data_IF_814266092316
#
_entry.id   IF_814266092316
#
_cell.length_a   1.000
_cell.length_b   1.000
_cell.length_c   1.000
_cell.angle_alpha   90.00
_cell.angle_beta   90.00
_cell.angle_gamma   90.00
#
_symmetry.space_group_name_H-M   'P 1'
#
loop_
_entity.id
_entity.type
_entity.pdbx_description
1 polymer ?
#
# COMPACT_ATOMS: atom_id res chain seq x y z
N UNK A 1 18.69 93.57 31.41
CA UNK A 1 17.91 93.89 30.01
C UNK A 1 18.59 92.50 29.25
N UNK A 2 17.70 91.60 28.89
CA UNK A 2 18.19 90.37 28.08
C UNK A 2 16.69 89.62 27.20
N UNK A 3 16.71 90.52 26.26
CA UNK A 3 15.19 90.03 25.14
C UNK A 3 15.18 88.53 24.94
N UNK A 4 14.07 88.22 25.58
CA UNK A 4 13.74 86.35 25.16
C UNK A 4 12.97 86.64 23.96
N UNK A 5 13.61 86.31 22.74
CA UNK A 5 12.79 86.30 21.31
C UNK A 5 12.36 85.01 21.38
N UNK A 6 10.89 84.73 21.10
CA UNK A 6 10.15 83.59 20.96
C UNK A 6 10.25 83.52 19.17
N UNK A 7 10.30 82.42 19.01
CA UNK A 7 10.29 81.33 17.69
C UNK A 7 11.03 80.35 17.43
N UNK A 8 10.24 79.12 17.72
CA UNK A 8 10.50 77.06 17.45
C UNK A 8 10.06 76.54 18.08
N UNK A 9 8.47 76.59 17.95
CA UNK A 9 8.18 75.23 17.76
C UNK A 9 7.65 75.05 16.56
N UNK A 10 8.21 73.49 15.88
CA UNK A 10 8.51 72.65 14.69
C UNK A 10 8.54 71.42 14.90
N UNK A 11 7.29 70.58 14.60
CA UNK A 11 7.47 69.24 14.18
C UNK A 11 7.80 68.20 14.90
N UNK A 12 6.87 68.03 16.13
CA UNK A 12 7.15 66.16 16.46
C UNK A 12 6.15 65.86 15.76
N UNK A 13 6.45 65.11 14.21
CA UNK A 13 6.06 64.30 13.44
C UNK A 13 6.11 62.81 13.87
N UNK A 14 4.45 62.78 14.63
CA UNK A 14 4.42 61.60 14.81
C UNK A 14 4.83 60.25 13.94
N UNK A 15 6.33 59.85 13.17
CA UNK A 15 6.52 58.33 12.97
C UNK A 15 5.72 56.92 13.06
N UNK A 16 4.45 56.73 12.69
CA UNK A 16 3.59 55.69 13.09
C UNK A 16 4.25 54.51 12.51
N UNK A 17 4.89 53.26 13.00
CA UNK A 17 5.49 52.13 12.77
C UNK A 17 5.06 51.75 11.64
N UNK A 18 5.15 51.76 10.31
CA UNK A 18 4.16 50.65 9.72
C UNK A 18 4.95 49.30 9.47
N UNK A 19 3.72 48.75 10.95
CA UNK A 19 4.06 47.21 10.54
C UNK A 19 3.83 46.69 9.33
N UNK A 20 4.68 46.78 8.61
CA UNK A 20 4.35 45.82 7.04
C UNK A 20 3.80 44.12 7.89
N UNK A 21 2.78 44.11 8.18
CA UNK A 21 2.55 42.77 8.49
C UNK A 21 3.00 42.05 6.67
N UNK A 22 4.28 41.39 6.93
CA UNK A 22 4.41 40.39 6.17
C UNK A 22 3.13 39.56 6.17
N UNK A 23 2.46 39.34 5.28
CA UNK A 23 1.38 38.53 4.79
C UNK A 23 2.40 37.32 4.60
N UNK A 24 2.84 36.45 4.79
CA UNK A 24 3.01 35.07 4.23
C UNK A 24 2.67 34.91 3.40
N UNK A 25 2.81 35.23 2.33
CA UNK A 25 2.69 34.32 1.11
C UNK A 25 2.56 32.79 1.12
N UNK A 26 1.31 32.47 1.47
CA UNK A 26 1.26 30.62 1.47
C UNK A 26 1.60 30.55 0.31
N UNK A 27 2.93 30.08 -0.24
CA UNK A 27 3.28 29.81 -1.18
C UNK A 27 2.33 28.74 -1.84
N UNK A 28 1.91 28.79 -2.96
CA UNK A 28 0.27 28.05 -3.56
C UNK A 28 1.26 26.67 -3.48
N UNK A 29 1.03 25.46 -2.60
CA UNK A 29 1.64 23.70 -2.35
C UNK A 29 0.82 23.12 -3.67
N UNK A 30 1.65 22.25 -4.21
CA UNK A 30 3.02 22.64 -4.03
C UNK A 30 3.55 23.44 -5.22
N UNK A 31 5.08 24.17 -4.48
CA UNK A 31 5.78 25.15 -5.24
C UNK A 31 6.75 24.47 -5.74
N UNK A 32 7.20 23.37 -5.43
CA UNK A 32 8.34 22.53 -6.52
C UNK A 32 7.74 21.08 -6.59
N UNK A 33 8.79 20.27 -7.12
CA UNK A 33 8.47 18.83 -7.51
C UNK A 33 7.79 18.32 -6.22
N UNK A 34 7.12 17.30 -6.16
CA UNK A 34 6.43 16.15 -5.26
C UNK A 34 6.94 15.05 -5.95
N UNK A 35 7.66 14.18 -4.48
CA UNK A 35 8.13 12.74 -4.73
C UNK A 35 7.64 11.89 -4.16
N UNK A 36 7.12 10.91 -4.50
CA UNK A 36 6.38 9.63 -4.15
C UNK A 36 7.69 8.56 -4.18
N UNK A 37 8.29 7.81 -2.99
CA UNK A 37 9.18 7.37 -2.99
C UNK A 37 8.37 5.57 -2.74
N UNK A 38 8.65 5.01 -3.74
CA UNK A 38 8.04 3.25 -3.89
C UNK A 38 9.00 2.34 -3.42
N UNK A 39 9.20 1.69 -1.85
CA UNK A 39 9.89 0.72 -1.45
C UNK A 39 10.26 -0.23 -1.83
N UNK A 40 10.16 -0.71 -3.33
CA UNK A 40 9.76 -2.13 -4.16
C UNK A 40 10.53 -1.79 -5.73
N UNK A 41 11.02 -2.92 -5.75
CA UNK A 41 11.55 -2.58 -7.60
C UNK A 41 11.03 -2.15 -8.32
N UNK A 42 11.62 -1.03 -9.22
CA UNK A 42 10.68 -0.60 -10.41
C UNK A 42 10.16 -2.23 -11.00
N UNK A 43 8.95 -1.82 -11.48
CA UNK A 43 7.71 -3.10 -12.57
C UNK A 43 7.48 -3.81 -11.55
N UNK A 44 7.34 -3.85 -10.49
CA UNK A 44 6.66 -4.25 -9.54
C UNK A 44 5.16 -3.81 -9.43
N UNK A 45 4.70 -4.47 -8.58
CA UNK A 45 2.86 -3.91 -8.60
C UNK A 45 2.78 -2.66 -8.27
N UNK A 46 3.29 -2.07 -7.47
CA UNK A 46 3.23 -0.78 -6.38
C UNK A 46 4.23 0.19 -7.49
N UNK A 47 4.97 -0.25 -8.12
CA UNK A 47 5.49 1.08 -8.84
C UNK A 47 5.20 1.51 -10.42
N UNK A 48 4.17 -0.16 -10.67
CA UNK A 48 3.08 -0.41 -12.02
C UNK A 48 1.96 0.86 -11.37
N UNK A 49 1.55 0.85 -10.57
CA UNK A 49 0.32 1.33 -10.18
C UNK A 49 0.84 2.80 -9.86
N UNK A 50 1.86 2.99 -9.20
CA UNK A 50 2.16 4.59 -9.07
C UNK A 50 2.51 4.84 -10.51
N UNK A 51 3.25 4.57 -11.16
CA UNK A 51 3.44 4.97 -12.65
C UNK A 51 2.16 5.71 -13.57
N UNK A 52 0.70 4.52 -13.55
CA UNK A 52 -0.37 4.42 -14.09
C UNK A 52 -0.91 5.73 -13.74
N UNK A 53 -1.07 6.06 -12.40
CA UNK A 53 -1.84 7.21 -11.79
C UNK A 53 -1.03 8.78 -11.88
N UNK A 54 0.73 8.29 -12.26
CA UNK A 54 1.35 9.67 -12.55
C UNK A 54 1.34 10.58 -13.11
N UNK A 55 0.96 10.68 -14.27
CA UNK A 55 0.90 12.02 -15.13
C UNK A 55 -0.87 12.55 -14.48
N UNK A 56 -1.54 11.87 -14.71
CA UNK A 56 -2.26 12.69 -14.14
C UNK A 56 -3.14 13.56 -12.44
N UNK A 57 -2.07 12.90 -11.14
CA UNK A 57 -1.57 13.30 -10.81
C UNK A 57 -1.18 14.89 -10.77
N UNK A 58 0.26 14.74 -11.52
CA UNK A 58 0.90 15.59 -12.01
C UNK A 58 0.16 16.94 -12.62
N UNK A 59 -0.19 16.55 -13.46
CA UNK A 59 -1.67 17.33 -14.27
C UNK A 59 -2.32 18.30 -13.05
N UNK A 60 -2.80 17.04 -12.01
CA UNK A 60 -3.68 17.68 -10.61
C UNK A 60 -2.82 19.06 -10.24
N UNK A 61 -2.17 18.98 -9.50
CA UNK A 61 -1.07 19.78 -8.85
C UNK A 61 -0.16 20.63 -9.74
N UNK A 62 -0.28 20.32 -10.51
CA UNK A 62 0.55 21.49 -11.17
C UNK A 62 2.12 21.37 -11.30
N UNK A 63 2.44 20.46 -10.64
CA UNK A 63 3.95 20.18 -10.28
C UNK A 63 4.11 18.92 -11.00
N UNK A 64 5.80 18.98 -11.32
CA UNK A 64 6.63 17.54 -11.42
C UNK A 64 5.85 16.42 -9.91
N UNK A 65 5.86 15.22 -10.74
CA UNK A 65 5.26 14.04 -9.95
C UNK A 65 6.08 13.26 -10.45
N UNK A 66 7.34 12.85 -9.30
CA UNK A 66 8.20 11.93 -9.32
C UNK A 66 7.90 10.64 -8.46
N UNK A 67 7.83 9.55 -9.34
CA UNK A 67 8.16 8.08 -8.57
C UNK A 67 9.78 7.68 -8.47
N UNK A 68 10.10 7.75 -7.26
CA UNK A 68 11.89 7.32 -6.86
C UNK A 68 11.62 5.94 -5.94
N UNK A 69 12.25 4.97 -6.72
CA UNK A 69 12.21 3.69 -6.24
C UNK A 69 13.34 3.36 -5.22
N UNK A 70 13.21 2.89 -4.03
CA UNK A 70 14.23 2.97 -3.02
C UNK A 70 13.99 1.26 -2.01
N UNK A 71 14.53 0.30 -2.22
CA UNK A 71 14.25 -1.05 -2.24
C UNK A 71 14.82 -1.21 -0.85
N UNK A 72 14.69 -2.52 -0.35
CA UNK A 72 15.85 -2.93 0.79
C UNK A 72 14.59 -3.26 2.01
N UNK A 73 15.15 -4.20 3.07
CA UNK A 73 14.91 -4.65 4.04
C UNK A 73 13.28 -4.69 4.10
N UNK A 74 12.63 -5.75 3.17
CA UNK A 74 11.12 -5.41 2.86
C UNK A 74 10.65 -3.82 3.17
N UNK A 75 11.02 -3.06 2.38
CA UNK A 75 10.23 -1.93 2.29
C UNK A 75 10.97 -0.68 3.81
N UNK A 76 11.61 -1.22 4.30
CA UNK A 76 11.76 -0.10 5.57
C UNK A 76 12.58 0.85 5.19
N UNK A 77 13.57 0.18 4.35
CA UNK A 77 14.83 1.63 3.47
C UNK A 77 14.50 2.72 3.29
N UNK A 78 13.26 2.37 2.33
CA UNK A 78 12.04 3.45 1.70
C UNK A 78 11.28 3.98 2.51
N UNK A 79 10.53 3.47 3.59
CA UNK A 79 10.15 4.19 4.53
C UNK A 79 10.56 4.89 5.26
N UNK A 80 12.10 4.67 6.24
CA UNK A 80 12.62 5.60 6.53
C UNK A 80 13.03 6.85 5.92
N UNK A 81 13.54 6.42 5.06
CA UNK A 81 13.82 7.46 3.85
C UNK A 81 12.53 8.72 3.76
N UNK A 82 11.57 8.37 3.98
CA UNK A 82 9.85 9.46 4.03
C UNK A 82 9.96 10.09 5.16
N UNK A 83 10.12 8.95 6.18
CA UNK A 83 9.94 9.58 7.71
C UNK A 83 11.03 10.57 8.21
N UNK A 84 12.12 10.28 7.64
CA UNK A 84 13.22 11.23 7.99
C UNK A 84 13.39 12.63 7.20
N UNK A 85 12.34 12.53 5.73
CA UNK A 85 11.81 13.83 4.89
C UNK A 85 10.89 14.93 5.71
N UNK A 86 11.68 16.39 5.63
CA UNK A 86 10.57 17.27 5.48
C UNK A 86 9.16 17.15 5.71
N UNK A 87 8.17 17.07 6.75
CA UNK A 87 6.78 17.19 6.70
C UNK A 87 5.81 18.35 6.16
N UNK A 88 6.33 18.49 4.91
CA UNK A 88 6.07 19.71 4.04
C UNK A 88 4.83 19.32 2.92
N UNK A 89 4.67 17.73 2.70
CA UNK A 89 4.02 17.75 1.84
C UNK A 89 4.58 17.11 0.68
N UNK A 90 5.82 17.69 0.26
CA UNK A 90 6.35 17.41 -1.05
C UNK A 90 6.90 15.56 -1.20
N UNK A 91 7.15 14.57 -0.19
CA UNK A 91 7.60 13.45 0.23
C UNK A 91 6.44 13.00 0.68
N UNK A 92 6.20 11.42 -0.10
CA UNK A 92 5.16 10.59 -0.10
C UNK A 92 5.82 9.41 0.00
N UNK A 93 5.36 8.60 1.24
CA UNK A 93 5.46 7.02 0.50
C UNK A 93 4.60 6.34 -0.17
N UNK A 94 4.76 5.46 -1.13
CA UNK A 94 3.73 4.30 -1.16
C UNK A 94 3.57 3.21 -1.15
N UNK A 95 3.13 2.38 -0.45
CA UNK A 95 3.14 1.26 0.07
C UNK A 95 2.27 0.54 0.39
N UNK A 96 2.05 -0.62 0.27
CA UNK A 96 1.22 -1.55 0.59
C UNK A 96 0.69 -2.50 2.05
N UNK A 97 0.14 -3.34 1.86
CA UNK A 97 -0.58 -3.96 3.04
C UNK A 97 0.57 -4.23 4.16
N UNK A 98 1.94 -4.70 3.50
CA UNK A 98 2.91 -4.78 4.11
C UNK A 98 2.62 -3.70 5.43
N UNK A 99 2.74 -2.59 5.02
CA UNK A 99 2.56 -1.51 6.14
C UNK A 99 1.93 -1.89 7.45
N UNK A 100 1.18 -2.68 7.49
CA UNK A 100 0.58 -2.70 8.30
C UNK A 100 0.83 -3.77 8.99
N UNK A 101 1.31 -4.78 8.33
CA UNK A 101 1.94 -6.11 8.86
C UNK A 101 3.19 -6.33 9.57
N UNK A 102 4.27 -5.79 8.76
CA UNK A 102 5.60 -5.60 9.21
C UNK A 102 5.97 -5.25 10.38
N UNK A 103 5.30 -4.58 11.32
CA UNK A 103 5.49 -3.91 12.36
C UNK A 103 5.45 -5.07 13.65
N UNK A 104 4.70 -6.16 13.39
CA UNK A 104 4.17 -7.18 14.39
C UNK A 104 4.92 -8.54 14.29
N UNK A 105 6.01 -8.39 13.16
CA UNK A 105 6.77 -9.77 12.89
C UNK A 105 8.18 -9.23 12.83
N UNK A 106 8.54 -7.60 12.62
CA UNK A 106 10.09 -7.45 12.72
C UNK A 106 10.32 -6.95 13.72
N UNK A 107 11.35 -8.13 14.51
CA UNK A 107 12.10 -7.45 15.93
C UNK A 107 12.26 -6.37 15.90
N UNK A 108 13.51 -5.44 14.68
CA UNK A 108 13.96 -4.13 14.68
C UNK A 108 13.73 -3.16 13.75
N UNK A 109 12.71 -3.21 13.85
CA UNK A 109 12.86 -1.76 12.52
C UNK A 109 13.88 -0.72 13.01
N UNK A 110 13.87 0.28 11.85
CA UNK A 110 14.73 1.62 12.32
C UNK A 110 13.55 2.89 12.63
N UNK A 111 12.30 2.23 12.40
CA UNK A 111 11.39 3.36 12.61
C UNK A 111 10.22 2.39 13.37
N UNK A 112 9.26 3.99 14.27
CA UNK A 112 7.94 3.19 14.20
C UNK A 112 7.03 3.74 13.37
N UNK A 113 6.59 2.56 12.56
CA UNK A 113 5.39 2.64 11.37
C UNK A 113 4.06 3.56 11.94
N UNK A 114 3.34 3.34 13.34
CA UNK A 114 2.93 3.70 13.93
C UNK A 114 2.50 5.09 14.23
N UNK A 115 3.18 6.18 14.44
CA UNK A 115 3.91 7.45 14.98
C UNK A 115 4.68 8.09 13.91
N UNK A 116 5.63 7.48 12.84
CA UNK A 116 5.63 7.98 12.06
C UNK A 116 5.21 8.52 10.72
N UNK A 117 4.45 8.15 10.49
CA UNK A 117 3.48 8.16 9.12
C UNK A 117 1.73 8.98 9.56
N UNK A 118 1.46 9.23 8.62
CA UNK A 118 0.11 9.83 8.44
C UNK A 118 -0.36 9.01 6.93
N UNK A 119 -1.41 7.98 7.61
CA UNK A 119 -2.62 7.57 6.14
C UNK A 119 -2.81 8.77 5.57
N UNK A 120 -2.90 9.28 4.40
CA UNK A 120 -3.12 10.06 3.75
C UNK A 120 -3.97 9.57 2.56
N UNK A 121 -4.34 8.26 1.63
CA UNK A 121 -4.89 8.35 0.99
C UNK A 121 -5.08 6.44 0.31
N UNK A 122 -6.07 5.38 0.35
CA UNK A 122 -5.80 4.37 -0.17
C UNK A 122 -6.09 4.95 -2.08
N UNK A 123 -5.27 4.02 -2.48
CA UNK A 123 -5.28 4.20 -4.04
C UNK A 123 -6.43 3.20 -4.96
N UNK A 124 -5.53 2.00 -4.28
CA UNK A 124 -6.30 0.42 -4.58
C UNK A 124 -6.28 -0.72 -4.06
N UNK A 125 -7.44 -1.55 -4.32
CA UNK A 125 -7.33 -2.84 -3.60
C UNK A 125 -7.27 -4.41 -4.64
N UNK A 126 -6.38 -4.90 -3.84
CA UNK A 126 -5.52 -6.42 -4.98
C UNK A 126 -6.00 -7.60 -4.39
N UNK A 127 -7.08 -8.12 -4.27
CA UNK A 127 -6.96 -9.77 -3.95
C UNK A 127 -5.97 -10.50 -4.45
N UNK A 128 -5.96 -10.97 -3.96
CA UNK A 128 -4.73 -12.21 -4.46
C UNK A 128 -5.69 -13.16 -4.96
N UNK A 129 -4.99 -14.32 -5.31
CA UNK A 129 -5.79 -15.91 -5.67
C UNK A 129 -4.78 -16.62 -5.11
N UNK A 130 -5.41 -17.63 -4.65
CA UNK A 130 -4.95 -19.45 -4.53
C UNK A 130 -5.15 -20.00 -5.93
N UNK A 131 -4.00 -20.17 -6.43
CA UNK A 131 -3.50 -20.66 -7.71
C UNK A 131 -3.00 -22.56 -6.85
N UNK A 132 -3.08 -23.38 -7.59
CA UNK A 132 -2.63 -24.50 -7.68
C UNK A 132 -1.87 -24.96 -9.41
N UNK A 133 -0.67 -25.45 -9.05
CA UNK A 133 -0.32 -26.13 -10.41
C UNK A 133 -0.80 -26.97 -11.28
N UNK A 134 -0.72 -27.22 -12.44
CA UNK A 134 -0.99 -28.05 -13.57
C UNK A 134 -1.14 -29.21 -12.98
N UNK A 135 -1.89 -30.30 -12.56
CA UNK A 135 -2.10 -31.90 -12.28
C UNK A 135 -2.70 -31.93 -11.04
N UNK A 136 -2.61 -30.97 -10.21
CA UNK A 136 -2.87 -30.67 -8.97
C UNK A 136 -4.57 -31.54 -8.54
N UNK A 137 -4.89 -32.32 -7.48
CA UNK A 137 -5.76 -33.44 -7.45
C UNK A 137 -6.73 -32.73 -6.92
N UNK A 138 -6.95 -31.14 -6.86
CA UNK A 138 -8.13 -30.47 -6.84
C UNK A 138 -8.43 -29.35 -7.37
N UNK A 139 -9.89 -28.91 -7.69
CA UNK A 139 -10.01 -28.23 -8.90
C UNK A 139 -10.99 -27.44 -8.42
N UNK A 140 -10.76 -26.85 -6.89
CA UNK A 140 -11.90 -26.01 -6.03
C UNK A 140 -11.38 -25.58 -4.93
N UNK A 141 -11.62 -24.93 -4.24
CA UNK A 141 -11.02 -24.78 -2.68
C UNK A 141 -11.47 -26.05 -1.49
N UNK A 142 -12.88 -26.60 -1.75
CA UNK A 142 -13.22 -27.43 -1.28
C UNK A 142 -12.02 -29.14 -1.26
N UNK A 143 -11.93 -29.14 -2.58
CA UNK A 143 -11.19 -30.29 -2.74
C UNK A 143 -9.38 -30.38 -2.56
N UNK A 144 -8.83 -28.82 -2.38
CA UNK A 144 -7.77 -28.01 -2.01
C UNK A 144 -7.12 -28.52 -0.89
N UNK A 145 -8.52 -27.97 0.28
CA UNK A 145 -8.56 -28.41 1.65
C UNK A 145 -8.26 -29.69 2.17
N UNK A 146 -9.37 -30.42 1.30
CA UNK A 146 -9.62 -32.01 1.89
C UNK A 146 -8.02 -32.69 1.13
N UNK A 147 -7.56 -32.17 0.14
CA UNK A 147 -6.18 -32.84 -0.16
C UNK A 147 -4.66 -32.39 0.95
N UNK A 148 -5.17 -31.33 1.51
CA UNK A 148 -4.25 -30.43 2.63
C UNK A 148 -4.44 -31.46 3.81
N UNK A 149 -5.66 -31.67 4.30
CA UNK A 149 -6.21 -32.64 5.53
C UNK A 149 -5.62 -33.89 5.43
N UNK A 150 -5.39 -34.62 4.07
CA UNK A 150 -5.28 -35.87 4.15
C UNK A 150 -3.74 -35.90 4.06
N UNK A 151 -2.84 -34.42 4.21
CA UNK A 151 -1.52 -34.82 3.74
C UNK A 151 -0.65 -33.24 4.34
N UNK A 152 -0.89 -33.58 5.63
CA UNK A 152 -1.03 -32.38 6.37
C UNK A 152 0.69 -32.12 6.42
N UNK A 153 1.45 -30.86 5.91
CA UNK A 153 2.32 -29.80 6.00
C UNK A 153 3.02 -30.62 4.59
N UNK A 154 2.48 -31.35 3.54
CA UNK A 154 3.59 -31.73 2.45
C UNK A 154 3.15 -30.30 1.49
N UNK A 155 1.86 -30.15 0.98
CA UNK A 155 1.23 -29.10 0.16
C UNK A 155 1.99 -28.20 0.67
N UNK A 156 3.55 -27.66 -0.56
CA UNK A 156 3.87 -26.67 -0.22
C UNK A 156 3.02 -25.30 -1.37
N UNK A 157 3.41 -24.39 -0.84
CA UNK A 157 2.69 -22.86 -0.86
C UNK A 157 3.60 -21.37 -0.76
N UNK A 158 3.72 -21.16 -2.29
CA UNK A 158 4.57 -19.50 -2.54
C UNK A 158 3.93 -18.15 -2.53
N UNK A 159 4.49 -17.59 -1.77
CA UNK A 159 4.17 -16.30 -1.59
C UNK A 159 5.43 -15.43 -1.64
N UNK A 160 5.37 -13.93 -2.29
CA UNK A 160 6.45 -12.66 -2.55
C UNK A 160 7.65 -12.44 -1.41
N UNK A 161 7.52 -13.35 -0.26
CA UNK A 161 8.42 -13.28 0.97
C UNK A 161 7.86 -13.61 2.25
N UNK A 162 8.57 -13.98 3.40
CA UNK A 162 8.21 -13.64 4.66
C UNK A 162 7.74 -12.77 5.25
N UNK A 163 6.52 -12.89 5.61
CA UNK A 163 5.65 -11.80 6.47
C UNK A 163 4.86 -10.40 5.30
N UNK A 164 5.22 -11.04 4.18
CA UNK A 164 4.30 -10.85 3.01
C UNK A 164 2.76 -10.62 2.96
N UNK A 165 1.90 -9.55 2.70
CA UNK A 165 0.28 -9.71 2.80
C UNK A 165 0.22 -11.53 2.45
N UNK A 166 0.76 -11.64 1.40
CA UNK A 166 0.16 -13.28 0.80
C UNK A 166 0.96 -14.40 2.00
N UNK A 167 1.74 -14.08 2.75
CA UNK A 167 1.63 -15.14 3.71
C UNK A 167 0.69 -15.20 5.08
N UNK A 168 0.21 -14.03 5.63
CA UNK A 168 -1.05 -13.74 6.14
C UNK A 168 -2.17 -14.37 5.63
N UNK A 169 -2.24 -14.43 4.38
CA UNK A 169 -3.63 -14.48 3.96
C UNK A 169 -3.45 -16.22 3.92
N UNK A 170 -1.93 -16.82 3.59
CA UNK A 170 -2.31 -18.14 3.77
C UNK A 170 -1.71 -18.76 5.07
N UNK A 171 -1.58 -17.99 6.36
CA UNK A 171 -1.54 -18.41 7.29
C UNK A 171 -3.42 -18.04 7.80
N UNK A 172 -4.09 -17.12 7.35
CA UNK A 172 -5.48 -17.26 7.41
C UNK A 172 -6.44 -18.25 7.31
N UNK A 173 -6.05 -18.62 5.57
CA UNK A 173 -6.82 -19.68 5.26
C UNK A 173 -6.66 -20.87 5.86
N UNK A 174 -4.85 -21.26 6.99
CA UNK A 174 -4.45 -22.14 7.50
C UNK A 174 -5.18 -22.69 9.04
N UNK A 175 -5.58 -21.47 9.52
CA UNK A 175 -6.25 -21.43 10.49
C UNK A 175 -7.90 -21.65 10.64
N UNK A 176 -8.63 -21.18 9.47
CA UNK A 176 -9.40 -20.93 9.65
C UNK A 176 -10.35 -22.15 8.76
N UNK A 177 -9.42 -23.31 7.84
CA UNK A 177 -9.58 -24.57 7.71
C UNK A 177 -9.10 -25.69 8.30
N UNK A 178 -8.52 -25.37 9.44
CA UNK A 178 -7.94 -26.51 10.18
C UNK A 178 -6.88 -27.19 9.48
N UNK A 179 -5.73 -26.45 8.28
CA UNK A 179 -5.26 -27.64 7.46
C UNK A 179 -3.93 -27.05 7.86
N UNK A 180 -2.25 -27.41 7.49
CA UNK A 180 -0.93 -27.17 7.50
C UNK A 180 -0.82 -27.35 6.12
N UNK A 181 -0.29 -26.16 5.81
CA UNK A 181 0.95 -26.13 4.36
C UNK A 181 2.32 -25.92 4.94
N UNK A 182 2.91 -26.09 3.76
CA UNK A 182 4.72 -25.42 3.76
C UNK A 182 4.66 -24.42 2.97
N UNK A 183 5.42 -23.17 3.52
CA UNK A 183 5.58 -21.95 3.41
C UNK A 183 6.91 -22.04 2.87
N UNK A 184 6.91 -21.51 1.22
CA UNK A 184 8.12 -21.09 0.25
C UNK A 184 7.92 -19.52 0.17
N UNK A 185 9.21 -18.72 0.75
CA UNK A 185 9.08 -17.64 0.18
C UNK A 185 9.68 -17.65 -0.77
N UNK A 186 9.56 -16.56 -1.56
CA UNK A 186 10.32 -15.75 -2.92
C UNK A 186 10.59 -14.40 -2.84
N UNK A 187 11.15 -14.39 -4.20
CA UNK A 187 12.03 -12.72 -3.96
C UNK A 187 10.29 -11.87 -4.71
N UNK A 188 9.63 -12.38 -5.57
CA UNK A 188 8.61 -11.62 -6.13
C UNK A 188 7.15 -12.74 -5.98
N UNK A 189 5.81 -12.03 -7.04
CA UNK A 189 4.71 -13.11 -7.40
C UNK A 189 4.88 -13.96 -8.67
N UNK A 190 6.26 -12.99 -9.55
CA UNK A 190 6.37 -13.80 -11.19
C UNK A 190 7.66 -14.59 -10.86
N UNK A 191 8.66 -15.07 -9.38
CA UNK A 191 8.97 -16.28 -9.37
C UNK A 191 7.98 -17.26 -8.45
N UNK A 192 7.13 -16.70 -7.76
CA UNK A 192 6.11 -18.37 -7.46
C UNK A 192 5.36 -18.56 -8.57
N UNK A 193 5.30 -17.51 -9.98
CA UNK A 193 4.05 -18.06 -10.86
C UNK A 193 4.82 -18.83 -11.83
N UNK A 194 6.18 -18.72 -11.64
CA UNK A 194 7.03 -19.23 -12.50
C UNK A 194 7.60 -20.88 -12.10
N UNK A 195 7.67 -21.34 -10.21
CA UNK A 195 7.78 -22.51 -10.11
C UNK A 195 6.54 -23.35 -9.78
N UNK A 196 5.31 -22.04 -9.89
CA UNK A 196 3.84 -23.10 -10.04
C UNK A 196 3.78 -23.38 -11.93
N UNK A 197 4.51 -22.92 -12.76
CA UNK A 197 4.15 -23.18 -14.19
C UNK A 197 4.84 -24.58 -14.44
N UNK A 198 6.00 -24.24 -13.61
CA UNK A 198 7.00 -25.41 -13.62
C UNK A 198 6.63 -26.41 -12.64
N UNK A 199 5.71 -26.53 -12.21
CA UNK A 199 5.56 -27.77 -11.39
C UNK A 199 6.17 -28.02 -10.34
N UNK A 200 6.96 -27.12 -9.54
CA UNK A 200 7.98 -27.22 -8.61
C UNK A 200 7.13 -26.89 -7.01
N UNK A 201 6.13 -26.18 -7.20
CA UNK A 201 5.53 -25.61 -6.15
C UNK A 201 3.66 -26.05 -6.16
N UNK A 202 3.06 -26.18 -5.04
CA UNK A 202 1.89 -27.26 -5.70
C UNK A 202 0.70 -25.79 -5.76
N UNK A 203 0.95 -24.98 -4.82
CA UNK A 203 0.26 -23.88 -4.45
C UNK A 203 0.94 -22.51 -4.84
N UNK A 204 -0.08 -21.00 -4.96
CA UNK A 204 0.54 -20.09 -4.60
C UNK A 204 -0.40 -18.89 -4.31
N UNK A 205 0.06 -18.13 -3.18
CA UNK A 205 -1.03 -16.71 -3.04
C UNK A 205 -0.44 -15.89 -3.47
N UNK A 206 -0.87 -15.19 -4.59
CA UNK A 206 0.09 -13.85 -5.65
C UNK A 206 -0.97 -13.36 -6.14
N UNK A 207 -0.93 -11.75 -6.41
CA UNK A 207 -2.10 -11.30 -7.14
C UNK A 207 -1.90 -11.94 -8.66
N UNK A 208 -3.52 -11.06 -8.91
CA UNK A 208 -3.96 -11.94 -10.12
C UNK A 208 -2.93 -11.46 -11.38
N UNK A 209 -2.34 -10.64 -11.48
CA UNK A 209 -1.38 -10.00 -12.65
C UNK A 209 -0.15 -10.78 -12.68
N UNK A 210 0.30 -11.48 -11.43
CA UNK A 210 1.80 -11.93 -10.87
C UNK A 210 1.18 -13.54 -11.75
N UNK A 211 0.05 -13.69 -11.31
CA UNK A 211 0.11 -15.43 -11.36
C UNK A 211 -0.90 -15.44 -13.11
N UNK A 212 -0.93 -14.84 -13.97
CA UNK A 212 -1.92 -15.08 -15.10
C UNK A 212 -1.05 -15.68 -16.20
N UNK A 213 0.56 -15.41 -16.50
CA UNK A 213 1.20 -16.26 -16.60
C UNK A 213 0.87 -17.51 -16.91
N UNK A 214 0.85 -18.07 -15.28
CA UNK A 214 0.61 -19.52 -15.04
C UNK A 214 -0.14 -19.94 -14.97
N UNK A 215 -1.61 -19.44 -15.14
CA UNK A 215 -2.34 -20.19 -15.91
C UNK A 215 -2.88 -20.01 -17.20
N UNK A 216 -2.13 -19.14 -17.99
CA UNK A 216 -2.12 -20.00 -19.11
C UNK A 216 -1.23 -20.83 -19.79
N UNK A 217 -0.34 -21.65 -18.51
CA UNK A 217 0.02 -22.97 -19.02
C UNK A 217 -0.60 -23.51 -18.03
N UNK A 218 -1.88 -23.98 -17.39
CA UNK A 218 -2.23 -24.54 -16.71
C UNK A 218 -2.66 -24.82 -15.46
N UNK A 219 -1.71 -23.30 -14.40
CA UNK A 219 -2.21 -23.37 -13.35
C UNK A 219 -3.56 -22.70 -13.44
N UNK A 220 -4.69 -23.49 -12.29
CA UNK A 220 -5.81 -23.49 -11.62
C UNK A 220 -6.06 -22.68 -10.81
N UNK A 221 -7.40 -21.66 -11.25
CA UNK A 221 -7.36 -20.49 -9.42
C UNK A 221 -8.36 -21.00 -9.22
N UNK A 222 -8.34 -21.74 -7.87
CA UNK A 222 -9.20 -21.87 -7.17
C UNK A 222 -10.13 -21.00 -5.90
N UNK A 223 -9.78 -19.94 -5.58
CA UNK A 223 -10.21 -18.73 -5.30
C UNK A 223 -9.37 -17.55 -5.08
N UNK A 224 -10.49 -16.37 -4.99
CA UNK A 224 -9.81 -14.81 -4.35
C UNK A 224 -9.72 -14.79 -2.65
N UNK A 225 -8.48 -13.93 -2.51
CA UNK A 225 -8.54 -13.53 -1.17
C UNK A 225 -9.75 -12.54 -0.44
N UNK A 226 -10.51 -11.77 -1.65
CA UNK A 226 -11.53 -11.07 -1.24
C UNK A 226 -12.43 -11.21 -0.56
N UNK A 227 -13.43 -10.20 0.23
CA UNK A 227 -14.40 -10.89 0.90
C UNK A 227 -15.47 -11.02 0.08
N UNK A 228 -16.00 -10.43 -1.11
CA UNK A 228 -16.57 -10.30 -1.85
C UNK A 228 -16.08 -10.85 -3.00
N UNK A 229 -17.46 -10.74 -4.42
CA UNK A 229 -16.32 -11.23 -5.94
C UNK A 229 -15.65 -9.88 -6.57
N UNK A 230 -14.66 -9.91 -6.74
CA UNK A 230 -14.75 -8.56 -7.87
C UNK A 230 -15.71 -8.88 -9.07
N UNK A 231 -15.85 -7.28 -10.13
CA UNK A 231 -16.58 -7.46 -10.98
C UNK A 231 -16.25 -7.99 -12.31
N UNK A 232 -15.07 -7.84 -12.22
CA UNK A 232 -13.58 -8.44 -13.43
C UNK A 232 -13.40 -9.39 -13.48
N UNK A 233 -13.91 -10.45 -12.04
CA UNK A 233 -13.49 -11.61 -11.79
C UNK A 233 -14.57 -12.75 -11.25
N UNK A 234 -15.68 -12.56 -11.63
CA UNK A 234 -17.05 -12.57 -10.90
C UNK A 234 -17.35 -14.22 -10.73
N UNK A 235 -16.46 -15.15 -11.84
CA UNK A 235 -16.09 -16.84 -11.94
C UNK A 235 -15.57 -17.33 -10.75
N UNK A 236 -14.19 -16.37 -10.20
CA UNK A 236 -13.67 -16.91 -8.99
C UNK A 236 -14.35 -16.84 -8.05
N UNK A 237 -14.80 -17.67 -7.57
CA UNK A 237 -15.03 -17.87 -6.22
C UNK A 237 -14.32 -17.11 -5.21
N UNK A 238 -14.38 -16.38 -4.23
CA UNK A 238 -13.62 -15.89 -2.88
C UNK A 238 -14.01 -16.98 -1.80
N UNK A 239 -12.79 -17.27 -0.94
CA UNK A 239 -12.72 -17.63 0.28
C UNK A 239 -13.99 -17.83 0.95
N UNK A 240 -13.95 -15.89 1.16
CA UNK A 240 -15.14 -16.06 2.63
C UNK A 240 -16.48 -16.63 2.41
N UNK A 241 -16.75 -16.98 0.74
CA UNK A 241 -18.13 -18.12 0.87
C UNK A 241 -18.03 -19.21 1.29
N UNK A 242 -17.34 -20.32 1.37
CA UNK A 242 -16.63 -21.31 2.43
C UNK A 242 -16.71 -20.93 4.29
N UNK A 243 -14.96 -19.80 3.73
CA UNK A 243 -14.72 -19.57 5.04
C UNK A 243 -15.29 -18.31 5.97
N UNK A 244 -16.74 -17.87 6.24
CA UNK A 244 -17.18 -16.54 6.85
C UNK A 244 -16.16 -15.80 7.91
N UNK A 245 -16.00 -14.25 7.32
CA UNK A 245 -15.20 -13.49 7.99
C UNK A 245 -13.23 -13.92 7.37
N UNK A 246 -13.27 -14.86 6.68
CA UNK A 246 -12.05 -14.36 5.78
C UNK A 246 -12.19 -13.17 4.92
N UNK A 247 -11.34 -12.19 5.51
CA UNK A 247 -10.77 -10.72 5.00
C UNK A 247 -10.04 -10.31 4.94
N UNK A 248 -9.03 -10.38 3.68
CA UNK A 248 -7.21 -9.85 3.96
C UNK A 248 -7.16 -9.73 2.81
N UNK A 249 -7.42 -8.15 2.14
CA UNK A 249 -6.53 -8.46 0.73
C UNK A 249 -5.57 -7.40 0.80
N UNK A 250 -4.49 -7.27 -0.15
CA UNK A 250 -3.80 -6.38 -0.54
C UNK A 250 -4.13 -5.30 -1.10
N UNK A 251 -3.60 -4.37 -0.79
CA UNK A 251 -3.75 -2.80 -1.00
C UNK A 251 -2.63 -1.89 -1.81
N UNK A 252 -2.82 -0.77 -1.90
CA UNK A 252 -1.77 -0.10 -2.24
C UNK A 252 -2.45 1.64 -1.59
N UNK A 253 -1.36 2.13 -0.80
CA UNK A 253 -1.62 3.58 -0.27
C UNK A 253 -0.50 4.87 -0.18
N UNK A 254 -0.97 5.80 -0.03
CA UNK A 254 -0.44 7.29 0.27
C UNK A 254 -0.23 7.31 1.92
N UNK A 255 1.07 7.51 2.04
CA UNK A 255 1.69 7.62 3.63
C UNK A 255 2.37 9.25 3.60
N UNK A 256 2.52 10.03 4.27
CA UNK A 256 2.95 11.22 4.95
C UNK A 256 3.87 11.79 6.16
N UNK A 257 4.97 11.82 6.03
CA UNK A 257 5.92 12.23 7.15
C UNK A 257 4.55 12.51 8.65
N UNK A 258 4.78 12.05 9.89
CA UNK A 258 4.06 12.57 10.65
C UNK A 258 4.27 14.48 11.05
N UNK A 259 3.39 14.75 11.42
CA UNK A 259 3.29 16.39 11.23
C UNK A 259 2.83 17.05 9.67
N UNK A 260 2.83 16.53 8.82
CA UNK A 260 2.61 17.28 7.14
C UNK A 260 1.10 17.72 7.50
N UNK A 261 1.39 19.25 6.95
CA UNK A 261 0.12 20.39 7.17
C UNK A 261 -1.34 19.73 6.36
N UNK A 262 -2.25 19.41 7.01
CA UNK A 262 -3.74 19.14 6.41
C UNK A 262 -4.21 19.87 5.35
N UNK A 263 -3.65 20.87 5.25
CA UNK A 263 -3.30 21.83 3.73
C UNK A 263 -2.85 20.99 2.14
N UNK A 264 -1.64 20.39 3.21
CA UNK A 264 -1.22 19.37 1.67
C UNK A 264 -1.03 18.10 1.27
N UNK A 265 -1.91 17.30 2.70
CA UNK A 265 -2.55 16.26 2.39
C UNK A 265 -3.55 16.38 1.55
N UNK A 266 -5.02 17.40 1.51
CA UNK A 266 -5.86 17.66 1.26
C UNK A 266 -5.98 17.84 -0.47
N UNK A 267 -4.75 18.69 -0.92
CA UNK A 267 -4.44 18.77 -2.05
C UNK A 267 -3.84 17.21 -2.60
N UNK A 268 -2.66 16.72 -2.18
CA UNK A 268 -2.76 15.57 -2.46
C UNK A 268 -3.52 14.36 -2.55
N UNK A 269 -4.73 14.47 -1.92
CA UNK A 269 -5.63 13.40 -1.78
C UNK A 269 -6.90 14.03 -2.98
N UNK A 270 -7.28 15.11 -3.02
CA UNK A 270 -7.60 15.57 -4.54
C UNK A 270 -6.93 15.20 -5.74
N UNK A 271 -5.66 15.50 -5.60
CA UNK A 271 -4.58 14.98 -7.18
C UNK A 271 -5.19 13.27 -7.36
N UNK A 272 -5.09 12.77 -6.45
CA UNK A 272 -4.47 11.02 -6.30
C UNK A 272 -6.66 10.58 -6.50
N UNK A 273 -7.84 11.67 -6.02
CA UNK A 273 -9.29 11.53 -6.62
C UNK A 273 -9.15 11.70 -7.99
N UNK A 274 -8.39 12.75 -8.20
CA UNK A 274 -8.61 13.05 -9.62
C UNK A 274 -7.97 12.21 -10.60
N UNK A 275 -6.95 11.75 -10.38
CA UNK A 275 -6.54 10.63 -11.58
C UNK A 275 -7.21 9.16 -11.30
N UNK A 276 -7.77 8.90 -9.87
CA UNK A 276 -8.24 7.30 -9.81
C UNK A 276 -10.36 7.75 -10.77
N UNK A 277 -10.24 8.76 -10.89
CA UNK A 277 -11.84 9.05 -11.77
C UNK A 277 -11.66 8.95 -13.18
N UNK A 278 -10.59 9.14 -13.50
CA UNK A 278 -10.46 9.30 -14.87
C UNK A 278 -10.30 7.60 -15.33
N UNK A 279 -11.29 7.39 -16.79
CA UNK A 279 -11.62 6.08 -16.83
C UNK A 279 -10.30 5.47 -17.58
N UNK A 280 -9.56 6.24 -18.43
CA UNK A 280 -8.42 5.93 -18.86
C UNK A 280 -6.98 5.22 -17.75
N UNK A 281 -7.33 5.57 -16.99
CA UNK A 281 -6.32 5.53 -15.21
C UNK A 281 -6.90 4.19 -15.01
N UNK A 282 -8.87 4.42 -15.18
CA UNK A 282 -9.37 2.98 -14.35
C UNK A 282 -9.14 1.51 -15.36
N UNK A 283 -9.30 1.74 -16.37
CA UNK A 283 -9.09 0.41 -17.20
C UNK A 283 -7.76 -0.14 -17.39
N UNK A 284 -6.57 1.00 -16.84
CA UNK A 284 -5.28 0.42 -17.07
C UNK A 284 -4.41 -0.20 -15.50
N UNK A 285 -5.43 0.46 -14.67
CA UNK A 285 -5.68 -0.26 -12.89
C UNK A 285 -6.36 -1.96 -13.24
N UNK A 286 -7.45 -1.82 -13.43
CA UNK A 286 -7.78 -3.13 -13.99
C UNK A 286 -7.43 -3.77 -14.63
N UNK A 287 -6.26 -3.63 -15.62
CA UNK A 287 -5.92 -4.39 -16.55
C UNK A 287 -4.85 -4.93 -15.61
N UNK A 288 -4.27 -4.40 -14.49
CA UNK A 288 -3.33 -5.14 -13.66
C UNK A 288 -3.83 -6.30 -12.32
N UNK A 289 -5.28 -5.83 -12.59
CA UNK A 289 -5.97 -6.89 -11.30
C UNK A 289 -6.18 -6.03 -10.30
N UNK A 290 -5.74 -4.29 -10.37
CA UNK A 290 -6.63 -3.49 -8.96
C UNK A 290 -7.51 -2.41 -8.86
N UNK A 291 -8.13 -2.84 -8.25
CA UNK A 291 -9.77 -2.13 -8.11
C UNK A 291 -9.13 -0.39 -7.96
N UNK A 292 -9.08 0.34 -8.49
CA UNK A 292 -9.26 2.02 -7.76
C UNK A 292 -9.99 2.25 -6.83
N UNK A 293 -9.95 3.01 -5.88
CA UNK A 293 -10.55 3.36 -4.37
C UNK A 293 -9.97 4.47 -4.22
N UNK A 294 -11.82 4.82 -4.17
CA UNK A 294 -11.59 6.55 -3.59
C UNK A 294 -12.03 6.72 -2.16
N UNK A 295 -11.23 6.75 -1.22
CA UNK A 295 -11.22 6.91 -0.16
C UNK A 295 -10.59 8.31 1.04
N UNK A 296 -11.32 8.65 2.02
CA UNK A 296 -10.55 9.36 3.04
C UNK A 296 -9.85 8.90 3.61
N UNK A 297 -8.98 9.85 4.18
CA UNK A 297 -7.75 9.45 5.69
C UNK A 297 -8.33 8.20 6.40
N UNK A 298 -9.10 9.01 7.12
CA UNK A 298 -10.14 7.97 7.96
C UNK A 298 -10.39 7.06 7.27
N UNK A 299 -10.79 6.29 6.34
CA UNK A 299 -11.25 5.20 6.10
C UNK A 299 -9.91 4.47 5.94
N UNK A 300 -9.09 4.73 4.89
CA UNK A 300 -7.95 4.44 5.04
C UNK A 300 -7.03 4.07 6.21
N UNK A 301 -7.50 4.68 7.81
CA UNK A 301 -6.79 4.43 8.74
C UNK A 301 -7.81 3.11 8.93
N UNK A 302 -9.19 2.95 9.36
CA UNK A 302 -9.73 2.16 9.53
C UNK A 302 -9.28 0.84 8.49
N UNK A 303 -8.75 0.61 7.03
CA UNK A 303 -8.39 -0.48 6.73
C UNK A 303 -7.31 -0.59 7.37
N UNK A 304 -6.40 -0.06 7.45
CA UNK A 304 -4.96 -0.29 8.21
C UNK A 304 -5.13 -0.70 9.45
N UNK A 305 -6.25 -0.15 10.71
CA UNK A 305 -5.93 -1.10 11.86
C UNK A 305 -6.72 -2.04 11.44
N UNK A 306 -7.96 -2.73 10.79
CA UNK A 306 -8.37 -3.67 10.51
C UNK A 306 -7.34 -4.90 10.46
N UNK A 307 -6.63 -5.05 9.31
CA UNK A 307 -5.44 -5.63 8.99
C UNK A 307 -4.58 -5.94 10.25
N UNK A 308 -3.71 -4.68 10.60
CA UNK A 308 -3.11 -5.23 11.79
C UNK A 308 -3.94 -6.01 13.03
N UNK A 309 -5.39 -5.69 13.06
CA UNK A 309 -5.64 -6.48 14.27
C UNK A 309 -5.91 -7.95 13.70
N UNK A 310 -6.35 -8.07 12.08
CA UNK A 310 -6.55 -9.59 11.97
C UNK A 310 -4.71 -9.96 11.68
N UNK A 311 -3.51 -9.25 11.62
CA UNK A 311 -2.40 -9.72 11.57
C UNK A 311 -2.11 -10.05 13.04
N UNK A 312 -2.07 -9.37 14.06
CA UNK A 312 -1.92 -9.87 15.58
C UNK A 312 -2.30 -11.51 15.62
N UNK A 313 -3.41 -11.34 15.36
CA UNK A 313 -4.49 -12.64 15.72
C UNK A 313 -3.51 -14.20 15.01
N UNK A 314 -3.24 -13.38 13.65
CA UNK A 314 -2.53 -14.88 13.04
C UNK A 314 -1.03 -15.01 13.72
N UNK A 315 -0.40 -14.04 13.59
CA UNK A 315 0.97 -14.31 14.94
C UNK A 315 0.73 -14.41 15.69
N UNK A 316 -0.14 -14.41 16.88
CA UNK A 316 -0.42 -15.00 18.05
C UNK A 316 -0.95 -16.45 18.14
N UNK A 317 -1.33 -17.17 16.94
CA UNK A 317 -1.90 -18.27 17.28
C UNK A 317 -0.69 -18.99 16.53
N UNK A 318 0.34 -18.55 15.29
CA UNK A 318 1.00 -19.10 14.41
C UNK A 318 3.05 -19.06 15.08
N UNK A 319 2.79 -17.85 15.80
CA UNK A 319 3.78 -17.78 16.52
C UNK A 319 5.11 -16.58 15.55
N UNK A 320 4.68 -16.31 14.36
CA UNK A 320 5.53 -15.67 13.09
C UNK A 320 6.07 -14.66 13.30
N UNK A 321 7.79 -14.67 12.94
CA UNK A 321 8.26 -14.23 13.71
C UNK A 321 9.63 -13.56 12.31
N UNK A 322 10.10 -12.01 11.95
CA UNK A 322 11.29 -11.96 10.92
C UNK A 322 12.03 -11.76 11.79
N UNK A 323 13.90 -12.30 11.73
CA UNK A 323 14.94 -11.84 12.70
C UNK A 323 15.13 -10.58 12.28
#
# INVERSE_FOLDING_TARGET
MVRITRRGLAGFGLAAPFIARQGLAQGSYPDRPVRMIVPYSAGGVADTIARIIQPKVAEHLGQSFIIENRTGASGSIGAMAVAQSPADGHTFLFEGATFATLPLVSRSLPIDYTTAFIPVVQVTTQPYMLGVRAGFPARDLAGFVAEAKRRPGEITYGTPGVAHIGHFMGELLQLMAGIKLEHIPYRGGADVARELAGGRLDAGIISYSSLRPAVERGTTLLASTAAERQASLRQIPVIAETYPGYDLVSWTGCFAPAGTPEAAQNRFVAAIHHALKDPAIQARLEATGADPVISSPAAYQAVIAKDRDVARRIVAATGLSIS
#
